data_IF_664507054443
#
_entry.id   IF_664507054443
#
_cell.length_a   1.000
_cell.length_b   1.000
_cell.length_c   1.000
_cell.angle_alpha   90.00
_cell.angle_beta   90.00
_cell.angle_gamma   90.00
#
_symmetry.space_group_name_H-M   'P 1'
#
loop_
_entity.id
_entity.type
_entity.pdbx_description
1 polymer ?
#
# COMPACT_ATOMS: atom_id res chain seq x y z
N UNK A 1 -11.43 -13.35 -13.28
CA UNK A 1 -11.69 -12.01 -13.09
C UNK A 1 -10.30 -11.32 -12.45
N UNK A 2 -9.46 -10.64 -13.15
CA UNK A 2 -8.52 -10.67 -12.29
C UNK A 2 -8.70 -8.66 -11.80
N UNK A 3 -8.58 -8.61 -10.62
CA UNK A 3 -8.94 -7.57 -9.85
C UNK A 3 -7.68 -6.83 -9.85
N UNK A 4 -7.31 -6.26 -10.57
CA UNK A 4 -5.97 -5.12 -10.39
C UNK A 4 -6.43 -3.90 -9.32
N UNK A 5 -6.11 -4.59 -7.82
CA UNK A 5 -6.09 -2.96 -6.86
C UNK A 5 -5.24 -2.57 -6.87
N UNK A 6 -4.82 -1.26 -7.88
CA UNK A 6 -4.05 -0.32 -7.52
C UNK A 6 -4.24 0.43 -5.95
N UNK A 7 -3.01 0.40 -4.58
CA UNK A 7 -3.03 1.21 -3.99
C UNK A 7 -2.74 2.78 -4.66
N UNK A 8 -4.00 3.49 -3.93
CA UNK A 8 -2.92 4.95 -4.25
C UNK A 8 -3.19 5.86 -3.04
N UNK A 9 -3.24 5.55 -1.89
CA UNK A 9 -3.64 6.28 -0.46
C UNK A 9 -2.61 5.19 0.50
N UNK A 10 -1.74 6.01 1.12
CA UNK A 10 -1.49 5.16 2.41
C UNK A 10 -1.50 6.18 3.49
N UNK A 11 -1.92 5.50 4.85
CA UNK A 11 -2.21 6.19 6.13
C UNK A 11 -0.79 5.03 6.56
N UNK A 12 0.71 5.81 7.22
CA UNK A 12 1.71 5.20 7.76
C UNK A 12 2.00 6.10 9.09
N UNK A 13 2.14 4.97 10.00
CA UNK A 13 2.59 5.36 11.42
C UNK A 13 4.65 4.93 11.92
N UNK A 14 4.69 6.21 12.23
CA UNK A 14 6.27 6.23 12.40
C UNK A 14 6.68 5.00 13.42
N UNK A 15 7.72 4.20 13.32
CA UNK A 15 7.63 3.27 14.73
C UNK A 15 9.05 3.60 14.78
N UNK A 16 10.09 4.38 15.71
CA UNK A 16 11.49 4.49 15.49
C UNK A 16 11.62 5.35 14.14
N UNK A 17 13.39 4.20 13.65
CA UNK A 17 13.62 4.34 12.43
C UNK A 17 12.81 4.15 11.27
N UNK A 18 11.81 3.07 11.36
CA UNK A 18 10.94 2.69 10.24
C UNK A 18 9.44 3.20 10.18
N UNK A 19 8.23 2.89 9.52
CA UNK A 19 6.70 3.18 9.56
C UNK A 19 6.37 1.48 9.23
N UNK A 20 4.94 1.35 9.80
CA UNK A 20 4.22 0.78 9.53
C UNK A 20 2.79 0.84 8.67
N UNK A 21 2.26 -0.18 7.71
CA UNK A 21 0.84 0.48 7.08
C UNK A 21 -0.29 0.56 8.29
N UNK A 22 -0.74 1.56 8.58
CA UNK A 22 -2.40 1.50 9.29
C UNK A 22 -3.02 1.27 8.50
N UNK A 23 -3.36 2.14 7.37
CA UNK A 23 -4.72 1.86 6.18
C UNK A 23 -3.83 1.57 5.11
N UNK A 24 -4.45 1.36 4.29
CA UNK A 24 -4.38 1.65 2.83
C UNK A 24 -5.66 1.12 1.78
N UNK A 25 -5.44 2.26 1.02
CA UNK A 25 -6.44 2.43 0.19
C UNK A 25 -6.09 2.28 -1.58
N UNK A 26 -7.03 1.42 -2.37
CA UNK A 26 -7.30 1.88 -3.66
C UNK A 26 -8.60 2.33 -4.30
N UNK A 27 -8.59 3.31 -5.31
CA UNK A 27 -9.54 3.30 -6.31
C UNK A 27 -9.98 2.64 -6.93
N UNK A 28 -11.36 1.97 -6.81
CA UNK A 28 -11.76 0.83 -7.12
C UNK A 28 -13.38 1.31 -8.02
N UNK A 29 -13.11 1.80 -9.47
CA UNK A 29 -14.84 2.32 -10.35
C UNK A 29 -15.29 3.61 -9.62
N UNK A 30 -14.06 4.16 -8.70
CA UNK A 30 -14.57 5.73 -7.99
C UNK A 30 -14.48 5.54 -6.87
N UNK A 31 -14.57 4.38 -6.30
CA UNK A 31 -15.16 3.79 -4.79
C UNK A 31 -13.89 3.62 -3.87
N UNK A 32 -13.40 4.11 -3.15
CA UNK A 32 -12.20 3.92 -2.10
C UNK A 32 -12.37 2.74 -1.11
N UNK A 33 -11.29 1.71 -1.78
CA UNK A 33 -11.77 0.35 -1.49
C UNK A 33 -10.59 0.57 -0.41
N UNK A 34 -10.82 -0.15 1.15
CA UNK A 34 -10.06 -0.20 2.23
C UNK A 34 -9.24 -1.76 1.46
N UNK A 35 -8.03 -1.95 1.72
CA UNK A 35 -6.70 -2.95 1.48
C UNK A 35 -6.03 -3.07 2.64
N UNK A 36 -6.07 -2.72 3.82
CA UNK A 36 -5.56 -2.62 4.81
C UNK A 36 -5.44 -3.86 5.54
N UNK A 37 -6.67 -5.30 5.02
CA UNK A 37 -6.13 -6.43 5.61
C UNK A 37 -5.88 -7.22 4.52
N UNK A 38 -5.17 -7.01 3.41
CA UNK A 38 -4.80 -7.71 2.34
C UNK A 38 -2.70 -7.40 2.61
N UNK A 39 -2.55 -6.81 3.20
CA UNK A 39 -1.04 -6.70 3.98
C UNK A 39 -1.04 -7.02 5.61
N UNK A 40 0.15 -7.56 5.75
CA UNK A 40 0.58 -7.21 7.47
C UNK A 40 0.52 -5.82 7.55
N UNK A 41 0.44 -5.16 8.84
CA UNK A 41 -0.03 -4.00 9.30
C UNK A 41 1.26 -3.95 10.14
N UNK A 42 1.27 -5.18 10.72
CA UNK A 42 2.33 -4.81 11.71
C UNK A 42 3.92 -5.07 11.09
N UNK A 43 4.24 -5.29 9.48
CA UNK A 43 5.58 -4.83 9.29
C UNK A 43 6.47 -3.76 9.08
N UNK A 44 7.35 -3.67 9.49
CA UNK A 44 7.84 -2.53 9.26
C UNK A 44 8.64 -2.03 8.56
N UNK A 45 8.46 -1.35 7.77
CA UNK A 45 9.44 -0.74 6.21
C UNK A 45 9.91 -0.11 6.34
N UNK A 46 11.30 0.41 6.10
CA UNK A 46 12.60 1.22 6.46
C UNK A 46 12.77 2.12 5.37
N UNK A 47 11.70 2.20 3.91
CA UNK A 47 11.40 2.97 2.59
C UNK A 47 10.02 2.73 2.35
N UNK A 48 9.91 4.29 1.72
CA UNK A 48 8.34 4.24 0.82
C UNK A 48 8.80 3.17 -0.34
N UNK A 49 9.96 2.64 -0.42
CA UNK A 49 10.40 2.14 -2.12
C UNK A 49 10.14 0.87 -1.63
N UNK A 50 10.25 0.18 -0.44
CA UNK A 50 10.25 -1.30 -0.26
C UNK A 50 9.27 -1.49 -0.19
N UNK A 51 8.06 -0.40 0.64
CA UNK A 51 6.96 -0.38 0.45
C UNK A 51 6.08 -0.79 -0.75
N UNK A 52 6.64 0.15 -1.92
CA UNK A 52 6.30 0.20 -3.62
C UNK A 52 6.18 -1.13 -3.50
N UNK A 53 7.25 -1.52 -3.68
CA UNK A 53 7.89 -2.85 -4.14
C UNK A 53 7.26 -4.38 -3.71
N UNK A 54 6.72 -3.84 -2.10
CA UNK A 54 6.20 -5.03 -1.51
C UNK A 54 4.64 -5.48 -2.02
N UNK A 55 4.08 -4.28 -1.92
CA UNK A 55 2.70 -3.78 -2.90
C UNK A 55 2.65 -4.21 -4.21
N UNK A 56 4.06 -3.80 -4.73
CA UNK A 56 4.02 -4.71 -6.52
C UNK A 56 3.92 -5.84 -6.59
N UNK A 57 4.60 -6.60 -5.95
CA UNK A 57 4.86 -8.18 -5.23
C UNK A 57 3.19 -8.70 -4.84
N UNK A 58 2.87 -7.95 -3.92
CA UNK A 58 1.47 -8.63 -3.31
C UNK A 58 0.12 -8.61 -4.39
N UNK A 59 0.35 -7.27 -5.29
CA UNK A 59 -0.98 -7.23 -5.75
C UNK A 59 -0.89 -7.47 -7.19
N UNK A 60 0.25 -8.08 -7.96
CA UNK A 60 0.69 -8.33 -9.20
C UNK A 60 0.94 -7.25 -9.82
N UNK A 61 1.36 -5.93 -9.29
CA UNK A 61 1.67 -4.74 -10.35
C UNK A 61 2.77 -4.22 -10.49
N UNK A 62 2.99 -3.18 -11.44
CA UNK A 62 4.32 -2.67 -11.44
C UNK A 62 4.62 -1.63 -10.29
N UNK A 63 5.82 -1.56 -10.04
CA UNK A 63 5.96 -0.78 -8.76
C UNK A 63 6.02 0.73 -8.97
N UNK A 64 5.85 0.97 -10.51
CA UNK A 64 5.18 2.41 -10.35
C UNK A 64 3.73 2.72 -10.47
N UNK A 65 2.80 1.53 -10.30
CA UNK A 65 1.65 1.76 -10.22
C UNK A 65 1.16 1.77 -8.68
N UNK A 66 2.10 1.35 -7.86
CA UNK A 66 2.02 1.52 -6.76
C UNK A 66 2.21 3.33 -6.27
N UNK A 67 2.17 4.24 -6.56
CA UNK A 67 2.46 5.90 -6.60
C UNK A 67 1.58 6.20 -5.22
N UNK A 68 1.88 5.83 -4.12
CA UNK A 68 1.30 6.17 -3.44
C UNK A 68 1.14 7.49 -3.27
N UNK A 69 0.02 8.02 -2.22
CA UNK A 69 -0.38 9.68 -1.65
C UNK A 69 -0.63 9.46 -0.18
N UNK A 70 0.07 10.32 0.25
CA UNK A 70 -0.37 10.44 1.84
C UNK A 70 -1.54 10.74 1.97
N UNK A 71 -2.54 9.80 2.92
CA UNK A 71 -4.34 10.10 2.98
C UNK A 71 -4.39 11.29 4.12
#
# INVERSE_FOLDING_TARGET
MNFIFAPRRVKSRRVGDSFTVEKLWADKAGLRQDLSHLIDRSYRYCSHRELRWHLADRFGLAPDQCALRPA
#
